data_IF_739700735857
#
_entry.id   IF_739700735857
#
_cell.length_a   1.000
_cell.length_b   1.000
_cell.length_c   1.000
_cell.angle_alpha   90.00
_cell.angle_beta   90.00
_cell.angle_gamma   90.00
#
_symmetry.space_group_name_H-M   'P 1'
#
loop_
_entity.id
_entity.type
_entity.pdbx_description
1 polymer ?
#
# COMPACT_ATOMS: atom_id res chain seq x y z
N UNK A 1 30.81 -30.01 -9.44
CA UNK A 1 30.77 -29.87 -10.50
C UNK A 1 31.44 -29.17 -11.37
N UNK A 2 32.04 -28.92 -11.91
CA UNK A 2 33.16 -27.46 -12.22
C UNK A 2 32.62 -26.77 -13.75
N UNK A 3 33.11 -25.44 -12.99
CA UNK A 3 32.73 -23.98 -13.92
C UNK A 3 33.08 -23.93 -15.31
N UNK A 4 33.82 -24.88 -15.82
CA UNK A 4 33.95 -25.52 -16.88
C UNK A 4 33.17 -25.69 -17.67
N UNK A 5 32.38 -26.75 -17.25
CA UNK A 5 30.92 -27.22 -18.04
C UNK A 5 29.95 -26.44 -18.59
N UNK A 6 29.62 -24.77 -18.02
CA UNK A 6 29.04 -24.09 -18.25
C UNK A 6 29.30 -22.87 -19.17
N UNK A 7 30.34 -22.96 -19.87
CA UNK A 7 30.93 -22.16 -20.85
C UNK A 7 30.25 -22.35 -22.05
N UNK A 8 29.59 -23.67 -22.35
CA UNK A 8 29.09 -23.68 -23.76
C UNK A 8 27.64 -24.40 -23.48
N UNK A 9 26.57 -24.01 -22.88
CA UNK A 9 25.08 -24.00 -22.90
C UNK A 9 24.78 -22.65 -23.03
N UNK A 10 24.15 -22.68 -24.65
CA UNK A 10 23.13 -22.15 -24.91
C UNK A 10 21.72 -22.29 -24.54
N UNK A 11 21.15 -20.99 -23.68
CA UNK A 11 19.78 -20.77 -23.46
C UNK A 11 19.00 -20.50 -24.25
N UNK A 12 18.07 -21.06 -25.32
CA UNK A 12 17.15 -20.55 -26.24
C UNK A 12 15.94 -20.19 -25.45
N UNK A 13 15.33 -19.26 -25.30
CA UNK A 13 13.59 -18.30 -25.10
C UNK A 13 12.81 -17.61 -25.95
N UNK A 14 11.73 -18.41 -25.66
CA UNK A 14 10.93 -18.24 -27.14
C UNK A 14 10.03 -16.93 -26.51
N UNK A 15 9.87 -16.40 -27.24
CA UNK A 15 9.32 -14.86 -27.43
C UNK A 15 8.14 -14.71 -28.37
N UNK A 16 6.90 -14.62 -27.71
CA UNK A 16 5.55 -14.01 -29.01
C UNK A 16 5.38 -12.64 -29.41
N UNK A 17 5.41 -11.77 -30.22
CA UNK A 17 4.46 -10.79 -30.43
C UNK A 17 3.33 -10.70 -31.05
N UNK A 18 2.65 -10.37 -29.81
CA UNK A 18 1.50 -10.02 -29.95
C UNK A 18 0.62 -8.45 -29.90
N UNK A 19 -0.77 -8.25 -30.35
CA UNK A 19 -1.11 -6.77 -29.91
C UNK A 19 -0.53 -6.11 -29.24
N UNK A 20 -0.02 -6.48 -27.86
CA UNK A 20 0.21 -6.19 -26.33
C UNK A 20 1.74 -5.92 -26.72
N UNK A 21 2.46 -6.03 -27.57
CA UNK A 21 3.94 -6.56 -27.67
C UNK A 21 4.64 -7.52 -27.38
N UNK A 22 6.18 -7.53 -26.83
CA UNK A 22 6.54 -8.56 -26.78
C UNK A 22 6.14 -9.32 -26.02
N UNK A 23 5.65 -10.84 -25.80
CA UNK A 23 4.85 -11.44 -24.74
C UNK A 23 5.96 -12.65 -24.29
N UNK A 24 6.56 -12.74 -23.21
CA UNK A 24 6.78 -12.19 -22.21
C UNK A 24 7.29 -10.91 -21.91
N UNK A 25 7.07 -9.53 -21.36
CA UNK A 25 7.83 -8.43 -21.29
C UNK A 25 9.23 -8.37 -20.42
N UNK A 26 9.03 -9.51 -19.73
CA UNK A 26 10.40 -9.54 -19.12
C UNK A 26 10.90 -10.99 -19.00
N UNK A 27 11.76 -11.27 -19.53
CA UNK A 27 12.77 -13.06 -19.17
C UNK A 27 13.65 -12.46 -18.38
N UNK A 28 13.78 -13.83 -17.55
CA UNK A 28 15.31 -14.21 -16.95
C UNK A 28 16.03 -14.87 -17.24
N UNK A 29 17.15 -15.08 -17.25
CA UNK A 29 18.40 -16.04 -17.73
C UNK A 29 19.31 -16.12 -17.16
N UNK A 30 19.66 -17.48 -17.32
CA UNK A 30 21.30 -17.92 -16.57
C UNK A 30 22.15 -17.09 -16.56
N UNK A 31 23.06 -17.06 -15.55
CA UNK A 31 24.18 -16.42 -16.34
C UNK A 31 25.40 -16.85 -16.34
N UNK A 32 26.35 -16.44 -17.08
CA UNK A 32 27.43 -16.82 -18.22
C UNK A 32 26.84 -17.72 -19.18
N UNK A 33 25.28 -17.70 -19.61
CA UNK A 33 25.12 -18.80 -20.69
C UNK A 33 25.12 -17.90 -21.92
N UNK A 34 25.06 -18.63 -23.33
CA UNK A 34 25.19 -17.90 -24.37
C UNK A 34 23.59 -18.19 -24.54
N UNK A 35 22.74 -16.76 -24.79
CA UNK A 35 21.03 -16.24 -24.55
C UNK A 35 20.86 -16.25 -26.29
N UNK A 36 19.81 -17.01 -26.89
CA UNK A 36 19.57 -17.14 -28.08
C UNK A 36 17.64 -16.70 -27.52
N UNK A 37 17.31 -15.48 -28.40
CA UNK A 37 15.62 -15.67 -28.27
C UNK A 37 15.28 -15.95 -29.47
N UNK A 38 14.30 -16.58 -29.27
CA UNK A 38 13.14 -17.35 -30.51
C UNK A 38 12.23 -16.50 -30.78
N UNK A 39 11.74 -15.33 -31.54
CA UNK A 39 10.98 -14.49 -31.77
C UNK A 39 9.97 -14.68 -32.62
N UNK A 40 8.84 -15.13 -32.67
CA UNK A 40 7.60 -15.04 -33.22
C UNK A 40 6.45 -14.42 -33.34
N UNK A 41 6.28 -13.58 -34.48
CA UNK A 41 5.47 -12.63 -34.56
C UNK A 41 4.01 -12.69 -35.40
N UNK A 42 2.84 -12.86 -34.20
CA UNK A 42 1.86 -13.59 -34.46
C UNK A 42 0.90 -13.08 -35.19
N UNK A 43 0.76 -11.80 -35.28
CA UNK A 43 -0.45 -10.39 -35.57
C UNK A 43 0.52 -9.47 -36.06
N UNK A 44 -0.25 -9.12 -37.30
CA UNK A 44 -0.15 -7.87 -38.01
C UNK A 44 -0.68 -6.66 -37.46
N UNK A 45 -1.23 -6.52 -36.32
CA UNK A 45 -1.91 -5.35 -35.78
C UNK A 45 -0.42 -5.26 -34.61
N UNK A 46 0.76 -4.59 -34.76
CA UNK A 46 1.79 -4.10 -34.02
C UNK A 46 2.53 -3.12 -34.79
N UNK A 47 3.20 -2.68 -33.39
CA UNK A 47 4.60 -2.02 -34.36
C UNK A 47 5.85 -2.48 -34.08
N UNK A 48 6.04 -3.89 -33.44
CA UNK A 48 7.02 -4.69 -33.35
C UNK A 48 7.41 -5.63 -35.02
N UNK A 49 7.71 -5.11 -35.53
CA UNK A 49 7.57 -5.78 -37.14
C UNK A 49 9.33 -6.15 -37.05
N UNK A 50 10.03 -5.64 -36.36
CA UNK A 50 11.08 -5.16 -35.80
C UNK A 50 11.86 -5.44 -34.43
N UNK A 51 12.71 -6.28 -34.33
CA UNK A 51 13.42 -6.40 -32.75
C UNK A 51 14.55 -5.52 -32.93
N UNK A 52 14.91 -4.79 -31.89
CA UNK A 52 16.34 -3.73 -31.68
C UNK A 52 16.38 -4.14 -30.44
N UNK A 53 18.35 -4.43 -29.97
CA UNK A 53 18.72 -4.61 -28.86
C UNK A 53 19.82 -3.61 -28.54
N UNK A 54 19.79 -2.38 -28.55
CA UNK A 54 21.01 -1.18 -28.68
C UNK A 54 21.99 -1.37 -27.88
N UNK A 55 21.80 -2.40 -26.90
CA UNK A 55 23.47 -2.72 -26.35
C UNK A 55 23.85 -3.44 -26.81
N UNK A 56 23.63 -4.37 -27.99
CA UNK A 56 24.11 -5.37 -28.40
C UNK A 56 24.66 -5.10 -30.25
N UNK A 57 23.92 -3.65 -30.37
CA UNK A 57 23.68 -3.36 -31.72
C UNK A 57 22.91 -4.32 -32.91
N UNK A 58 22.01 -5.03 -32.12
CA UNK A 58 21.54 -5.74 -32.87
C UNK A 58 19.78 -5.50 -33.77
N UNK A 59 19.71 -5.49 -34.60
CA UNK A 59 18.66 -5.53 -35.49
C UNK A 59 17.90 -6.38 -36.57
N UNK A 60 16.97 -6.88 -36.23
CA UNK A 60 16.03 -7.96 -37.14
C UNK A 60 15.34 -7.51 -37.06
N UNK A 61 14.77 -7.83 -38.38
CA UNK A 61 13.22 -8.16 -38.62
C UNK A 61 12.39 -9.35 -38.11
N UNK A 62 11.32 -9.11 -38.18
CA UNK A 62 10.48 -10.10 -37.38
C UNK A 62 8.79 -10.43 -38.67
N UNK A 63 9.06 -11.13 -39.33
CA UNK A 63 8.42 -11.77 -40.42
C UNK A 63 6.74 -12.26 -39.66
N UNK A 64 6.07 -12.12 -40.43
CA UNK A 64 4.49 -13.06 -39.65
C UNK A 64 4.67 -14.13 -39.79
N UNK A 65 4.00 -14.79 -38.48
CA UNK A 65 4.52 -16.25 -38.37
C UNK A 65 5.53 -16.93 -38.93
N UNK A 66 6.41 -16.60 -38.52
CA UNK A 66 7.58 -17.15 -38.50
C UNK A 66 8.59 -16.77 -37.82
N UNK A 67 9.67 -18.06 -37.04
CA UNK A 67 10.22 -17.77 -35.91
C UNK A 67 11.10 -17.26 -36.34
N UNK A 68 12.01 -16.40 -35.87
CA UNK A 68 13.54 -15.98 -35.97
C UNK A 68 14.20 -15.84 -34.54
N UNK A 69 15.18 -16.57 -34.99
CA UNK A 69 16.19 -16.76 -33.46
C UNK A 69 17.08 -15.32 -33.89
N UNK A 70 17.51 -14.97 -32.38
CA UNK A 70 18.42 -13.98 -32.39
C UNK A 70 19.33 -14.12 -31.45
N UNK A 71 20.79 -14.32 -31.68
CA UNK A 71 21.77 -14.30 -30.56
C UNK A 71 22.09 -13.09 -30.28
N UNK A 72 21.56 -12.64 -28.51
CA UNK A 72 21.80 -11.97 -27.46
C UNK A 72 23.35 -12.52 -26.89
N UNK A 73 24.21 -13.30 -27.30
CA UNK A 73 25.05 -13.54 -26.93
C UNK A 73 25.39 -13.73 -25.29
N UNK A 74 26.44 -13.62 -24.70
CA UNK A 74 26.61 -13.97 -23.18
C UNK A 74 26.06 -12.68 -22.45
N UNK A 75 25.60 -13.33 -21.19
CA UNK A 75 25.31 -12.33 -20.18
C UNK A 75 25.94 -12.32 -18.82
N UNK A 76 27.20 -11.51 -18.96
CA UNK A 76 27.47 -11.47 -17.92
C UNK A 76 27.52 -10.37 -16.61
N UNK A 77 27.09 -9.29 -17.15
CA UNK A 77 26.26 -8.22 -15.87
C UNK A 77 25.55 -7.46 -16.65
N UNK A 78 24.50 -7.29 -16.75
CA UNK A 78 22.60 -6.13 -16.84
C UNK A 78 21.97 -6.22 -17.18
N UNK A 79 20.58 -5.50 -16.88
CA UNK A 79 19.55 -6.00 -17.82
C UNK A 79 19.77 -5.06 -19.44
N UNK A 80 19.09 -6.30 -20.19
CA UNK A 80 19.33 -6.22 -21.75
C UNK A 80 17.91 -5.32 -22.03
N UNK A 81 17.65 -4.15 -22.78
CA UNK A 81 16.49 -3.90 -22.93
C UNK A 81 16.62 -4.44 -24.52
N UNK A 82 14.76 -4.65 -24.78
CA UNK A 82 15.12 -4.44 -26.81
C UNK A 82 13.42 -4.22 -26.66
N UNK A 83 13.40 -3.72 -28.24
CA UNK A 83 12.29 -2.93 -27.84
C UNK A 83 11.75 -3.02 -29.69
N UNK A 84 10.70 -2.36 -30.36
CA UNK A 84 10.20 -2.31 -31.64
C UNK A 84 11.23 -1.38 -32.45
N UNK A 85 11.37 -1.11 -33.63
CA UNK A 85 12.21 -0.42 -34.66
C UNK A 85 11.52 0.60 -34.57
N UNK A 86 10.65 1.45 -34.05
CA UNK A 86 10.40 2.66 -33.72
C UNK A 86 11.06 3.10 -32.60
N UNK A 87 12.09 2.90 -31.96
CA UNK A 87 12.83 3.54 -30.36
C UNK A 87 11.59 3.49 -29.62
N UNK A 88 10.58 2.98 -29.58
CA UNK A 88 9.85 3.02 -28.34
C UNK A 88 10.38 1.63 -27.59
N UNK A 89 11.35 1.80 -26.41
CA UNK A 89 11.67 0.72 -25.76
C UNK A 89 10.49 0.03 -24.60
N UNK A 90 10.07 -0.85 -24.48
CA UNK A 90 8.77 -1.24 -23.13
C UNK A 90 9.57 -2.68 -22.52
N UNK A 91 10.42 -3.73 -23.44
CA UNK A 91 10.69 -4.75 -23.05
C UNK A 91 12.40 -4.65 -22.09
N UNK A 92 12.10 -5.71 -21.30
CA UNK A 92 13.63 -5.45 -20.49
C UNK A 92 13.78 -7.20 -20.10
N UNK A 93 15.20 -7.81 -20.27
CA UNK A 93 15.58 -9.02 -20.04
C UNK A 93 16.39 -8.69 -18.56
N UNK A 94 15.41 -9.34 -17.69
CA UNK A 94 16.17 -9.34 -16.34
C UNK A 94 16.92 -10.42 -15.73
N UNK A 95 17.52 -10.41 -15.13
CA UNK A 95 18.59 -11.41 -14.16
C UNK A 95 17.62 -12.00 -13.04
N UNK A 96 17.79 -13.32 -12.96
CA UNK A 96 17.29 -14.18 -11.60
C UNK A 96 18.45 -14.43 -10.84
N UNK A 97 18.84 -14.19 -10.16
CA UNK A 97 20.01 -14.68 -8.55
C UNK A 97 19.44 -15.81 -7.67
N UNK A 98 17.86 -16.07 -7.38
CA UNK A 98 17.22 -16.63 -7.49
C UNK A 98 16.36 -18.86 -7.83
N UNK A 99 17.04 -19.00 -8.96
CA UNK A 99 16.66 -20.30 -8.95
C UNK A 99 17.53 -21.10 -8.18
N UNK A 100 16.90 -22.14 -7.32
CA UNK A 100 17.75 -22.92 -6.50
C UNK A 100 17.36 -23.80 -7.04
N UNK A 101 18.57 -24.79 -7.82
CA UNK A 101 18.98 -26.25 -7.94
C UNK A 101 19.36 -26.88 -6.48
N UNK A 102 18.48 -27.94 -5.73
CA UNK A 102 18.89 -28.58 -4.36
C UNK A 102 20.34 -28.90 -4.26
N UNK A 103 21.27 -28.44 -3.43
CA UNK A 103 21.90 -29.40 -2.64
C UNK A 103 22.89 -28.98 -1.33
N UNK A 104 23.00 -28.50 -0.29
CA UNK A 104 23.95 -28.53 0.98
C UNK A 104 24.23 -26.94 0.95
N UNK A 105 23.34 -26.16 1.86
CA UNK A 105 24.12 -25.14 2.36
C UNK A 105 23.42 -24.45 3.48
N UNK A 106 24.06 -24.16 4.73
CA UNK A 106 24.06 -24.37 6.29
C UNK A 106 23.86 -22.67 6.47
N UNK A 107 22.41 -22.41 7.04
CA UNK A 107 22.21 -20.76 7.10
C UNK A 107 22.59 -19.85 8.43
N UNK A 108 24.11 -21.10 8.96
CA UNK A 108 23.67 -20.21 10.35
C UNK A 108 25.14 -19.15 10.27
N UNK A 109 25.62 -19.27 9.48
CA UNK A 109 27.23 -18.39 9.02
C UNK A 109 27.14 -16.99 8.56
N UNK A 110 25.71 -16.51 8.37
CA UNK A 110 26.12 -15.25 7.89
C UNK A 110 25.57 -14.17 8.49
N UNK A 111 26.46 -13.78 9.18
CA UNK A 111 26.33 -12.22 10.08
C UNK A 111 26.52 -11.43 9.12
N UNK A 112 25.02 -10.49 8.71
CA UNK A 112 24.92 -9.35 8.13
C UNK A 112 24.69 -8.21 9.35
N UNK A 113 25.77 -7.44 9.32
CA UNK A 113 25.07 -6.48 10.23
C UNK A 113 24.24 -5.58 9.92
N UNK A 114 22.93 -5.04 10.50
CA UNK A 114 21.72 -4.39 10.76
C UNK A 114 21.96 -3.00 10.18
N UNK A 115 21.75 -2.65 8.84
CA UNK A 115 21.22 -1.32 8.43
C UNK A 115 20.72 -0.43 9.58
N UNK A 116 21.47 0.79 9.84
CA UNK A 116 20.53 1.98 11.49
C UNK A 116 19.75 2.60 10.37
N UNK A 117 18.57 2.04 10.47
CA UNK A 117 17.55 2.81 9.58
C UNK A 117 16.49 3.95 10.41
N UNK A 118 16.91 4.34 11.38
CA UNK A 118 16.83 5.77 12.25
C UNK A 118 17.94 6.85 11.29
N UNK A 119 19.22 6.81 10.85
CA UNK A 119 19.42 7.65 10.34
C UNK A 119 18.90 8.09 9.04
N UNK A 120 18.67 6.89 8.29
CA UNK A 120 17.92 7.23 6.72
C UNK A 120 16.80 7.93 6.71
N UNK A 121 16.19 7.75 7.56
CA UNK A 121 14.83 8.56 8.08
C UNK A 121 14.67 9.93 8.12
N UNK A 122 16.02 10.16 9.19
CA UNK A 122 16.20 11.56 9.33
C UNK A 122 16.68 12.24 8.06
N UNK A 123 17.53 11.40 7.25
CA UNK A 123 18.21 12.05 5.80
C UNK A 123 16.90 12.07 4.80
N UNK A 124 16.22 11.51 4.80
CA UNK A 124 14.89 11.70 3.76
C UNK A 124 14.74 12.83 4.35
N UNK A 125 13.79 12.78 5.80
CA UNK A 125 12.78 13.76 6.25
C UNK A 125 13.80 15.30 5.79
N UNK A 126 15.41 15.41 6.11
CA UNK A 126 16.07 16.67 5.73
C UNK A 126 15.84 16.99 4.13
N UNK A 127 16.10 16.07 3.36
CA UNK A 127 16.13 16.45 2.04
C UNK A 127 14.69 16.84 1.30
N UNK A 128 13.41 16.49 2.16
CA UNK A 128 12.27 16.72 1.54
C UNK A 128 11.89 18.52 1.98
N UNK A 129 12.55 18.81 3.26
CA UNK A 129 12.55 20.15 3.59
C UNK A 129 13.40 21.42 2.72
N UNK A 130 14.00 20.50 2.13
CA UNK A 130 15.34 20.78 1.03
C UNK A 130 14.39 21.13 -0.85
N UNK A 131 13.07 20.58 -0.99
CA UNK A 131 12.46 21.00 -2.14
C UNK A 131 12.35 22.01 -2.38
N UNK A 132 11.98 23.01 -3.58
CA UNK A 132 10.96 23.75 -3.81
C UNK A 132 9.95 24.09 -3.76
N UNK A 133 8.97 24.96 -2.97
CA UNK A 133 7.71 24.86 -2.42
C UNK A 133 6.76 24.26 -2.93
N UNK A 134 6.68 24.45 -4.83
CA UNK A 134 5.81 23.89 -5.27
C UNK A 134 6.17 22.07 -5.23
N UNK A 135 6.87 21.80 -5.50
CA UNK A 135 7.16 20.22 -5.28
C UNK A 135 7.02 19.19 -3.96
N UNK A 136 7.60 20.71 -2.78
CA UNK A 136 7.02 19.68 -1.29
C UNK A 136 5.62 19.61 -1.25
N UNK A 137 4.94 20.64 -1.53
CA UNK A 137 3.74 20.89 -1.03
C UNK A 137 3.46 19.67 -2.06
N UNK A 138 3.30 19.78 -3.52
CA UNK A 138 2.61 18.44 -4.30
C UNK A 138 3.37 16.49 -4.38
N UNK A 139 4.34 16.88 -3.21
CA UNK A 139 4.82 15.57 -2.93
C UNK A 139 4.18 14.98 -1.27
N UNK A 140 4.27 16.37 -0.55
CA UNK A 140 3.60 15.88 0.88
C UNK A 140 1.97 15.88 0.70
N UNK A 141 0.78 16.18 -0.44
CA UNK A 141 -0.19 16.40 -0.81
C UNK A 141 -0.60 14.88 -1.73
N UNK A 142 0.92 14.42 -2.21
CA UNK A 142 0.40 13.14 -3.04
C UNK A 142 0.86 11.76 -2.08
N UNK A 143 2.19 12.00 -1.18
CA UNK A 143 2.88 10.74 -0.69
C UNK A 143 1.76 10.60 0.72
N UNK A 144 2.15 11.83 1.12
CA UNK A 144 1.28 11.97 2.89
C UNK A 144 0.31 12.49 3.33
N UNK A 145 -0.40 13.45 2.28
CA UNK A 145 -2.22 13.53 2.21
C UNK A 145 -2.75 12.23 1.73
N UNK A 146 -2.06 11.57 0.27
CA UNK A 146 -2.22 10.48 -0.53
C UNK A 146 -4.08 11.24 -1.11
N UNK A 147 -3.67 12.52 -1.66
CA UNK A 147 -4.84 13.10 -2.47
C UNK A 147 -4.16 12.98 -4.11
N UNK A 148 -5.51 12.56 -4.73
CA UNK A 148 -5.54 12.34 -5.88
C UNK A 148 -5.07 13.66 -7.32
N UNK A 149 -4.40 13.25 -8.20
CA UNK A 149 -4.00 14.07 -9.20
C UNK A 149 -4.70 15.47 -9.54
N UNK A 150 -6.43 15.17 -9.69
CA UNK A 150 -6.73 16.06 -9.82
C UNK A 150 -7.43 17.01 -8.14
N UNK A 151 -7.54 16.41 -7.29
CA UNK A 151 -7.12 17.11 -5.89
C UNK A 151 -6.44 18.19 -5.55
N UNK A 152 -4.92 17.80 -5.69
CA UNK A 152 -3.79 18.22 -5.81
C UNK A 152 -3.71 19.28 -7.13
N UNK A 153 -4.12 19.51 -7.96
CA UNK A 153 -4.22 20.62 -9.04
C UNK A 153 -5.14 21.76 -8.81
N UNK A 154 -6.47 20.92 -8.11
CA UNK A 154 -7.14 22.19 -7.47
C UNK A 154 -6.48 23.00 -6.54
N UNK A 155 -5.62 22.22 -5.41
CA UNK A 155 -5.37 23.20 -4.03
C UNK A 155 -4.24 23.91 -4.80
N UNK A 156 -3.43 23.30 -5.71
CA UNK A 156 -2.41 24.37 -6.43
C UNK A 156 -2.86 25.23 -7.63
N UNK A 157 -3.97 25.48 -7.64
CA UNK A 157 -4.23 26.16 -8.98
C UNK A 157 -3.88 25.45 -10.55
N UNK A 158 -3.63 24.58 -10.91
CA UNK A 158 -2.83 23.96 -12.04
C UNK A 158 -3.87 22.81 -12.75
N UNK A 159 -3.22 22.35 -13.50
CA UNK A 159 -3.76 21.01 -14.07
C UNK A 159 -3.27 19.86 -13.76
N UNK A 160 -4.08 18.16 -13.71
CA UNK A 160 -3.53 17.13 -13.01
C UNK A 160 -2.42 16.64 -13.81
N UNK A 161 -2.25 17.15 -14.77
CA UNK A 161 -1.11 17.01 -15.79
C UNK A 161 0.93 17.57 -15.80
N UNK A 162 0.07 18.29 -15.00
CA UNK A 162 1.40 19.66 -14.48
C UNK A 162 1.27 18.94 -12.86
N UNK A 163 0.31 18.40 -12.15
CA UNK A 163 0.79 17.72 -10.34
C UNK A 163 1.76 16.82 -10.84
N UNK A 164 1.08 15.86 -11.82
CA UNK A 164 2.38 14.74 -12.40
C UNK A 164 3.77 14.87 -12.81
N UNK A 165 4.10 16.16 -13.51
CA UNK A 165 5.32 16.64 -14.12
C UNK A 165 6.22 17.10 -12.24
N UNK A 166 5.21 17.72 -11.63
CA UNK A 166 6.11 18.35 -10.46
C UNK A 166 6.24 17.20 -9.55
N UNK A 167 5.54 16.37 -9.35
CA UNK A 167 5.79 15.41 -8.13
C UNK A 167 6.80 14.42 -8.91
N UNK A 168 7.04 14.48 -10.48
CA UNK A 168 8.43 13.53 -11.03
C UNK A 168 9.36 14.06 -11.13
N UNK A 169 9.86 15.44 -11.19
CA UNK A 169 10.85 16.54 -10.75
C UNK A 169 11.43 16.19 -9.32
N UNK A 170 9.92 16.98 -8.00
CA UNK A 170 10.30 16.33 -6.81
C UNK A 170 10.90 15.19 -6.14
N UNK A 171 10.76 13.64 -7.15
CA UNK A 171 10.79 12.78 -6.69
C UNK A 171 12.75 12.50 -7.58
N UNK A 172 13.12 12.74 -8.52
CA UNK A 172 13.89 13.20 -9.26
C UNK A 172 15.06 13.73 -8.48
N UNK A 173 14.89 15.21 -7.56
CA UNK A 173 15.34 16.14 -7.16
C UNK A 173 15.72 15.47 -6.12
N UNK A 174 14.63 14.89 -5.02
CA UNK A 174 15.14 13.97 -3.82
C UNK A 174 16.26 13.16 -4.04
N UNK A 175 15.98 12.07 -4.80
CA UNK A 175 17.13 11.10 -5.03
C UNK A 175 18.45 11.71 -5.05
N UNK A 176 18.49 13.24 -6.23
CA UNK A 176 19.81 14.08 -6.23
C UNK A 176 20.05 14.41 -4.61
N UNK A 177 19.07 14.56 -3.89
CA UNK A 177 19.93 14.81 -2.43
C UNK A 177 20.39 14.30 -1.87
N UNK A 178 19.23 12.83 -1.81
CA UNK A 178 19.99 11.70 -0.82
C UNK A 178 21.63 10.95 -1.54
N UNK A 179 21.25 11.49 -3.14
CA UNK A 179 22.59 10.67 -3.90
C UNK A 179 23.75 11.94 -3.27
N UNK A 180 23.80 13.32 -2.87
CA UNK A 180 24.86 14.04 -2.61
C UNK A 180 24.88 13.93 -1.11
N UNK A 181 23.98 13.13 0.03
CA UNK A 181 24.11 13.09 1.41
C UNK A 181 25.20 12.14 1.56
N UNK A 182 25.57 10.98 0.26
CA UNK A 182 25.94 9.67 0.24
C UNK A 182 27.44 10.01 0.13
N UNK A 183 27.84 10.90 -0.77
CA UNK A 183 29.08 11.65 -1.23
C UNK A 183 30.36 12.00 0.28
N UNK A 184 29.51 11.72 1.14
CA UNK A 184 30.78 11.99 2.49
C UNK A 184 30.89 10.96 2.83
N UNK A 185 30.40 9.64 2.53
CA UNK A 185 30.58 7.96 3.01
C UNK A 185 30.55 7.01 2.71
N UNK A 186 30.61 7.24 1.35
CA UNK A 186 30.56 5.47 0.69
C UNK A 186 31.76 5.60 -0.63
N UNK A 187 33.35 4.91 -0.50
CA UNK A 187 34.17 4.56 -1.83
C UNK A 187 32.89 3.28 -2.33
N UNK A 188 32.00 4.06 -2.94
CA UNK A 188 32.09 3.10 -4.50
C UNK A 188 30.54 3.23 -4.72
N UNK A 189 30.22 4.05 -5.25
CA UNK A 189 28.86 4.80 -5.98
C UNK A 189 28.08 3.72 -6.90
N UNK A 190 27.63 2.69 -6.46
CA UNK A 190 26.37 2.24 -6.88
C UNK A 190 24.85 1.53 -5.93
N UNK A 191 24.11 2.35 -6.56
CA UNK A 191 22.81 2.58 -5.61
C UNK A 191 22.32 1.01 -6.25
N UNK A 192 22.25 0.36 -5.45
CA UNK A 192 20.79 -1.39 -5.61
C UNK A 192 19.50 -1.18 -6.18
N UNK A 193 19.33 -1.46 -7.53
CA UNK A 193 17.89 -1.09 -7.84
C UNK A 193 17.06 -1.67 -7.36
N UNK A 194 16.98 -2.44 -5.91
CA UNK A 194 16.00 -3.31 -5.23
C UNK A 194 15.60 -2.12 -3.86
N UNK A 195 16.44 -1.16 -4.04
CA UNK A 195 16.55 0.07 -2.74
C UNK A 195 15.87 0.79 -3.13
N UNK A 196 15.27 1.31 -4.41
CA UNK A 196 14.38 2.11 -4.62
C UNK A 196 12.75 1.28 -4.03
N UNK A 197 12.52 0.22 -4.35
CA UNK A 197 11.52 -0.33 -4.01
C UNK A 197 11.16 -0.92 -2.38
N UNK A 198 12.24 -0.80 -2.38
CA UNK A 198 12.45 -1.43 -0.54
C UNK A 198 11.63 -0.05 0.05
N UNK A 199 12.84 0.97 -0.33
CA UNK A 199 12.78 2.25 0.22
C UNK A 199 10.93 2.57 0.00
N UNK A 200 10.71 2.60 -1.44
CA UNK A 200 8.84 3.49 -1.32
C UNK A 200 7.95 1.97 -0.68
N UNK A 201 8.50 0.77 -0.80
CA UNK A 201 7.55 -0.11 -0.03
C UNK A 201 7.51 -0.02 1.75
N UNK A 202 8.71 0.38 2.11
CA UNK A 202 8.93 0.61 3.65
C UNK A 202 8.36 2.47 3.95
N UNK A 203 8.43 3.04 3.24
CA UNK A 203 7.70 4.29 2.99
C UNK A 203 6.14 4.14 2.97
N UNK A 204 5.59 3.51 2.35
CA UNK A 204 4.12 3.14 2.12
C UNK A 204 4.01 2.42 3.53
N UNK A 205 5.14 1.18 3.86
CA UNK A 205 4.56 0.35 5.33
C UNK A 205 4.48 1.86 6.59
N UNK A 206 5.32 2.53 6.80
CA UNK A 206 5.69 3.98 7.30
C UNK A 206 4.16 4.84 7.47
N UNK A 207 3.86 5.81 5.93
CA UNK A 207 2.58 5.79 5.78
C UNK A 207 1.52 5.27 5.70
N UNK A 208 1.06 3.97 5.67
CA UNK A 208 -0.37 3.17 6.06
C UNK A 208 -0.22 2.59 7.39
N UNK A 209 -0.76 2.93 8.38
CA UNK A 209 -1.32 2.76 9.77
C UNK A 209 -1.56 1.23 9.65
N UNK A 210 -0.98 0.33 10.06
CA UNK A 210 -1.81 -1.35 10.11
C UNK A 210 -3.21 -0.93 10.75
N UNK A 211 -3.58 -1.56 9.94
CA UNK A 211 -5.24 -1.63 10.72
C UNK A 211 -5.59 -2.66 11.63
N UNK A 212 -4.50 -3.48 11.93
CA UNK A 212 -4.58 -4.09 13.47
C UNK A 212 -3.92 -2.91 14.56
N UNK A 213 -3.41 -2.27 14.45
CA UNK A 213 -2.95 -0.93 15.04
C UNK A 213 -4.18 -0.03 15.59
N UNK A 214 -4.98 0.11 14.65
CA UNK A 214 -6.27 0.93 14.57
C UNK A 214 -7.34 0.44 15.07
N UNK A 215 -7.35 -1.33 15.04
CA UNK A 215 -8.49 -2.00 15.88
C UNK A 215 -8.30 -2.12 17.61
N UNK A 216 -6.76 -2.37 17.19
CA UNK A 216 -6.65 -2.20 18.84
C UNK A 216 -6.67 -0.82 19.57
N UNK A 217 -6.48 -0.21 18.93
CA UNK A 217 -6.89 1.29 19.62
C UNK A 217 -8.56 1.69 19.49
N UNK A 218 -9.19 1.35 18.20
CA UNK A 218 -10.40 1.26 18.45
C UNK A 218 -10.82 0.13 19.86
N UNK A 219 -10.79 -0.79 19.59
CA UNK A 219 -10.64 -2.36 20.84
C UNK A 219 -10.87 -1.65 22.17
N UNK A 220 -9.32 -1.04 22.57
CA UNK A 220 -9.22 -0.46 24.06
C UNK A 220 -10.00 0.82 24.42
N UNK A 221 -10.28 1.84 23.64
CA UNK A 221 -11.39 2.88 23.51
C UNK A 221 -12.68 2.51 23.49
N UNK A 222 -12.85 1.06 23.03
CA UNK A 222 -14.47 0.30 23.25
C UNK A 222 -14.86 -0.26 24.66
N UNK A 223 -13.56 -0.71 24.81
CA UNK A 223 -13.68 -1.51 25.97
C UNK A 223 -13.99 -0.50 27.65
N UNK A 224 -13.50 0.95 27.22
CA UNK A 224 -13.17 1.54 28.30
C UNK A 224 -14.79 2.64 27.94
N UNK A 225 -15.10 3.06 26.69
CA UNK A 225 -16.25 3.40 26.48
C UNK A 225 -17.91 2.40 26.85
N UNK A 226 -17.57 1.19 26.66
CA UNK A 226 -18.80 0.56 26.81
C UNK A 226 -18.93 0.06 28.22
N UNK A 227 -17.97 0.29 29.07
CA UNK A 227 -18.18 -0.35 30.68
C UNK A 227 -18.56 1.00 30.80
N UNK A 228 -18.28 2.66 30.73
CA UNK A 228 -18.64 3.40 31.21
C UNK A 228 -20.18 4.09 30.75
N UNK A 229 -20.59 3.38 29.37
CA UNK A 229 -22.04 3.27 28.84
C UNK A 229 -23.05 2.81 29.84
N UNK A 230 -22.52 1.31 30.39
CA UNK A 230 -23.33 0.61 31.70
C UNK A 230 -23.94 1.54 32.57
N UNK A 231 -23.27 2.73 33.24
CA UNK A 231 -23.88 3.84 34.28
C UNK A 231 -25.07 4.59 33.60
N UNK A 232 -25.24 4.69 32.55
CA UNK A 232 -26.56 5.34 31.54
C UNK A 232 -27.63 4.15 30.78
N UNK A 233 -26.78 2.83 30.28
CA UNK A 233 -27.26 2.14 29.49
C UNK A 233 -27.20 0.54 29.86
N UNK A 234 -28.21 0.06 30.88
CA UNK A 234 -27.95 -1.14 31.53
C UNK A 234 -28.45 -2.70 30.11
N UNK A 235 -27.29 -2.59 29.10
CA UNK A 235 -27.41 -3.76 28.01
C UNK A 235 -27.71 -4.90 28.90
N UNK A 236 -28.93 -5.78 28.25
CA UNK A 236 -28.89 -7.18 28.67
C UNK A 236 -28.64 -7.23 30.22
N UNK A 237 -29.49 -6.27 30.77
CA UNK A 237 -29.54 -6.22 32.88
C UNK A 237 -28.25 -5.91 33.45
N UNK A 238 -27.21 -6.11 32.89
CA UNK A 238 -26.04 -5.45 33.22
C UNK A 238 -26.06 -3.74 33.96
N UNK A 239 -25.88 -3.39 35.47
CA UNK A 239 -25.77 -2.63 36.08
C UNK A 239 -24.56 -2.00 37.20
N UNK A 240 -23.50 -2.55 36.53
CA UNK A 240 -22.29 -3.00 37.44
C UNK A 240 -21.74 -1.09 38.35
N UNK A 241 -23.05 -0.03 38.25
CA UNK A 241 -22.68 1.24 38.49
C UNK A 241 -24.05 1.46 39.47
N UNK A 242 -25.07 0.45 39.84
CA UNK A 242 -26.57 0.66 40.38
C UNK A 242 -27.10 1.76 40.39
N UNK A 243 -26.87 2.34 39.03
CA UNK A 243 -27.77 2.89 38.57
C UNK A 243 -29.15 2.88 38.68
N UNK A 244 -30.35 4.16 39.22
CA UNK A 244 -31.93 3.67 39.27
C UNK A 244 -32.25 3.85 37.48
N UNK A 245 -31.49 4.65 36.75
CA UNK A 245 -32.20 4.65 35.31
C UNK A 245 -31.35 4.10 34.60
N UNK A 246 -31.97 3.38 33.45
CA UNK A 246 -31.39 3.50 32.00
C UNK A 246 -31.97 3.58 31.13
N UNK A 247 -31.25 3.81 29.60
CA UNK A 247 -31.81 4.12 28.56
C UNK A 247 -32.60 3.03 28.47
N UNK A 248 -31.54 1.77 28.41
CA UNK A 248 -32.19 0.15 27.38
C UNK A 248 -34.17 0.80 28.32
N UNK A 249 -34.81 1.41 28.91
CA UNK A 249 -35.71 0.67 29.59
C UNK A 249 -36.30 2.10 28.86
N UNK A 250 -35.68 3.12 28.83
CA UNK A 250 -36.58 4.24 27.85
C UNK A 250 -36.74 3.42 26.06
N UNK A 251 -35.70 2.88 25.51
CA UNK A 251 -35.91 2.51 24.27
C UNK A 251 -36.90 1.11 24.33
N UNK A 252 -36.97 -0.02 25.85
CA UNK A 252 -38.39 -0.73 25.66
C UNK A 252 -39.96 0.05 25.52
N UNK A 253 -39.87 0.97 26.32
CA UNK A 253 -41.06 1.40 26.14
C UNK A 253 -41.38 2.65 24.93
N UNK A 254 -40.41 3.06 24.48
CA UNK A 254 -40.72 3.45 22.93
C UNK A 254 -41.18 2.45 21.99
N UNK A 255 -40.30 1.49 21.84
CA UNK A 255 -40.15 0.90 20.65
C UNK A 255 -40.26 -1.29 21.45
N UNK A 256 -40.35 -1.29 21.97
CA UNK A 256 -40.44 -2.47 22.22
C UNK A 256 -39.16 -2.89 22.43
N UNK A 257 -38.81 -4.55 22.57
CA UNK A 257 -37.43 -5.44 22.53
C UNK A 257 -36.66 -5.11 21.32
N UNK A 258 -37.09 -5.31 20.14
CA UNK A 258 -36.69 -5.55 19.22
C UNK A 258 -35.78 -3.98 18.74
N UNK A 259 -36.50 -2.74 18.97
CA UNK A 259 -35.87 -1.22 18.87
C UNK A 259 -34.80 -1.69 20.27
N UNK A 260 -34.90 -1.80 20.97
CA UNK A 260 -34.29 -1.26 22.25
C UNK A 260 -33.01 -2.30 21.84
N UNK A 261 -32.73 -3.45 21.09
CA UNK A 261 -31.69 -4.15 20.57
C UNK A 261 -30.85 -4.10 19.89
N UNK A 262 -31.19 -3.11 18.34
CA UNK A 262 -31.19 -2.36 17.09
C UNK A 262 -30.55 -0.90 17.62
N UNK A 263 -31.49 -0.48 19.12
CA UNK A 263 -31.11 0.86 19.10
C UNK A 263 -29.71 0.94 20.12
N UNK A 264 -29.75 -0.01 20.71
CA UNK A 264 -28.46 -0.46 21.90
C UNK A 264 -27.40 -0.78 20.91
N UNK A 265 -26.95 -1.59 19.19
CA UNK A 265 -26.26 -1.76 19.59
C UNK A 265 -25.48 -0.31 18.25
N UNK A 266 -26.76 0.04 17.57
CA UNK A 266 -26.44 1.95 16.96
C UNK A 266 -25.86 2.52 17.64
N UNK A 267 -25.90 3.01 18.95
CA UNK A 267 -25.71 3.78 19.79
C UNK A 267 -24.13 3.39 20.42
N UNK A 268 -23.93 2.26 20.90
CA UNK A 268 -22.92 1.95 21.52
C UNK A 268 -21.65 1.60 20.71
N UNK A 269 -21.83 1.06 19.45
CA UNK A 269 -20.36 1.31 18.54
C UNK A 269 -20.57 2.65 18.04
N UNK A 270 -21.81 3.74 17.60
CA UNK A 270 -21.95 5.06 17.16
C UNK A 270 -20.51 5.73 17.78
N UNK A 271 -20.81 5.89 19.43
CA UNK A 271 -20.32 6.18 19.91
C UNK A 271 -19.14 5.78 20.47
N UNK A 272 -18.30 4.85 20.53
CA UNK A 272 -16.99 4.31 20.67
C UNK A 272 -16.78 4.71 19.45
N UNK A 273 -16.50 4.63 18.11
CA UNK A 273 -16.00 5.23 17.15
C UNK A 273 -15.98 6.89 16.95
N UNK A 274 -16.88 7.51 17.45
CA UNK A 274 -16.58 9.31 17.90
C UNK A 274 -16.10 9.08 18.89
N UNK A 275 -15.96 8.46 19.92
CA UNK A 275 -14.66 8.63 20.73
C UNK A 275 -13.14 8.44 20.00
N UNK A 276 -13.15 7.40 19.31
CA UNK A 276 -12.16 7.13 18.88
C UNK A 276 -11.25 7.90 17.74
N UNK A 277 -12.26 8.40 16.88
CA UNK A 277 -12.39 9.37 16.00
C UNK A 277 -11.26 10.32 16.82
N UNK A 278 -12.09 10.80 18.32
CA UNK A 278 -11.09 12.12 18.66
C UNK A 278 -9.29 11.62 18.83
N UNK A 279 -9.04 10.35 18.97
CA UNK A 279 -7.77 10.09 19.33
C UNK A 279 -7.47 9.21 17.75
N UNK A 280 -7.54 8.78 16.78
CA UNK A 280 -6.58 8.37 15.75
C UNK A 280 -6.33 9.71 14.81
N UNK A 281 -5.66 9.46 14.25
CA UNK A 281 -4.78 10.39 13.35
C UNK A 281 -5.73 10.30 12.09
N UNK A 282 -5.51 11.28 11.02
CA UNK A 282 -6.32 11.06 9.89
C UNK A 282 -5.85 9.82 8.75
N UNK A 283 -4.46 9.47 9.06
CA UNK A 283 -3.83 8.26 8.21
C UNK A 283 -4.81 7.10 9.12
N UNK A 284 -4.97 6.83 10.54
CA UNK A 284 -5.59 5.91 11.00
C UNK A 284 -7.10 6.33 10.70
N UNK A 285 -7.95 7.05 10.10
CA UNK A 285 -9.09 7.21 10.09
C UNK A 285 -9.36 6.55 9.20
N UNK A 286 -8.32 7.33 7.67
CA UNK A 286 -8.47 6.57 6.80
C UNK A 286 -8.30 4.60 6.54
N UNK A 287 -7.40 4.76 7.33
CA UNK A 287 -7.36 3.02 7.52
C UNK A 287 -8.62 2.01 8.33
N UNK A 288 -9.27 3.04 9.07
CA UNK A 288 -10.15 2.82 9.60
C UNK A 288 -11.62 2.38 8.50
N UNK A 289 -11.36 3.14 8.11
CA UNK A 289 -12.76 3.46 6.70
C UNK A 289 -12.23 2.39 5.73
N UNK A 290 -11.30 1.75 5.63
CA UNK A 290 -10.64 0.98 4.49
C UNK A 290 -11.34 -0.64 5.05
N UNK A 291 -11.08 -0.54 6.30
CA UNK A 291 -11.48 -1.50 6.81
C UNK A 291 -12.94 -1.56 7.83
N UNK A 292 -13.69 -0.80 7.60
CA UNK A 292 -14.54 -0.54 8.39
C UNK A 292 -15.37 -1.47 8.34
N UNK A 293 -15.98 -3.00 7.75
CA UNK A 293 -16.85 -3.72 7.64
C UNK A 293 -16.56 -4.84 8.24
N UNK A 294 -14.81 -4.99 8.42
CA UNK A 294 -14.32 -6.08 9.94
C UNK A 294 -13.98 -5.65 10.55
N UNK A 295 -13.66 -4.40 10.94
CA UNK A 295 -13.80 -3.87 12.41
C UNK A 295 -14.62 -3.90 13.03
N UNK A 296 -16.09 -3.27 12.25
CA UNK A 296 -17.30 -2.96 13.20
C UNK A 296 -17.97 -4.11 13.39
N UNK A 297 -17.89 -5.57 12.70
CA UNK A 297 -18.43 -7.00 12.79
C UNK A 297 -17.30 -7.83 13.88
N UNK A 298 -15.73 -7.77 14.21
CA UNK A 298 -15.08 -7.93 14.98
C UNK A 298 -15.41 -6.90 16.42
N UNK A 299 -15.61 -5.73 16.57
CA UNK A 299 -16.06 -5.11 18.14
C UNK A 299 -17.49 -5.56 17.95
N UNK A 300 -18.23 -5.86 17.20
CA UNK A 300 -20.13 -5.74 17.71
C UNK A 300 -19.94 -7.79 18.07
N UNK A 301 -19.02 -8.70 17.51
CA UNK A 301 -19.01 -9.68 17.99
C UNK A 301 -18.25 -9.97 19.33
N UNK A 302 -17.25 -9.43 19.56
CA UNK A 302 -16.48 -9.25 20.58
C UNK A 302 -17.43 -8.70 22.03
N UNK A 303 -18.22 -7.42 21.40
CA UNK A 303 -18.95 -7.11 22.47
C UNK A 303 -20.08 -8.42 23.01
N UNK A 304 -20.85 -9.00 22.03
CA UNK A 304 -21.72 -9.99 22.32
C UNK A 304 -21.03 -11.33 23.14
N UNK A 305 -19.93 -11.49 22.76
CA UNK A 305 -18.69 -12.88 23.34
C UNK A 305 -18.82 -12.35 24.69
N UNK A 306 -18.10 -11.03 24.98
CA UNK A 306 -18.14 -10.51 26.39
C UNK A 306 -19.52 -10.55 27.09
N UNK A 307 -20.54 -10.24 26.50
CA UNK A 307 -21.46 -10.45 27.41
C UNK A 307 -22.27 -11.83 27.60
N UNK A 308 -21.86 -12.87 26.81
CA UNK A 308 -22.25 -14.20 26.87
C UNK A 308 -21.14 -14.61 28.05
N UNK A 309 -19.69 -14.35 27.92
CA UNK A 309 -19.27 -14.48 29.32
C UNK A 309 -19.46 -14.10 30.68
N UNK A 310 -20.02 -13.08 30.46
CA UNK A 310 -20.87 -12.68 31.81
C UNK A 310 -22.09 -12.70 32.56
N UNK A 311 -22.53 -14.52 31.97
CA UNK A 311 -23.61 -14.88 31.69
C UNK A 311 -25.32 -14.20 31.36
N UNK A 312 -24.59 -13.38 30.70
CA UNK A 312 -26.30 -12.96 30.04
C UNK A 312 -26.56 -13.92 28.55
N UNK A 313 -27.64 -14.60 28.99
CA UNK A 313 -28.64 -15.65 28.18
C UNK A 313 -29.30 -14.53 26.84
N UNK A 314 -28.70 -15.43 25.97
CA UNK A 314 -28.99 -14.35 24.70
C UNK A 314 -29.37 -15.43 23.55
N UNK A 315 -30.95 -14.91 23.03
CA UNK A 315 -31.55 -15.80 22.17
C UNK A 315 -30.44 -14.94 20.89
N UNK A 316 -30.56 -15.82 19.77
CA UNK A 316 -29.93 -15.75 18.35
C UNK A 316 -30.36 -14.68 17.53
N UNK A 317 -31.67 -14.38 17.29
CA UNK A 317 -32.19 -13.42 16.88
C UNK A 317 -32.59 -12.15 17.86
N UNK A 318 -32.55 -11.69 19.07
CA UNK A 318 -31.74 -10.32 19.51
C UNK A 318 -30.80 -10.30 19.41
N UNK A 319 -29.52 -10.86 19.86
CA UNK A 319 -28.28 -10.65 19.21
C UNK A 319 -27.89 -10.54 17.95
N UNK A 320 -28.50 -10.96 16.88
CA UNK A 320 -28.57 -10.54 15.45
C UNK A 320 -28.95 -9.36 15.21
N UNK A 321 -30.30 -9.16 15.90
CA UNK A 321 -30.58 -7.79 16.02
C UNK A 321 -29.72 -6.40 16.32
N UNK A 322 -29.15 -6.78 17.73
CA UNK A 322 -28.16 -5.83 18.19
C UNK A 322 -26.98 -5.79 17.30
N UNK A 323 -26.13 -6.73 17.01
CA UNK A 323 -25.41 -6.36 15.79
C UNK A 323 -25.47 -6.33 14.52
N UNK A 324 -26.97 -6.59 13.84
CA UNK A 324 -27.30 -4.93 12.94
C UNK A 324 -27.19 -3.67 13.00
N UNK A 325 -27.84 -3.65 14.24
CA UNK A 325 -27.51 -2.32 15.07
C UNK A 325 -26.22 -1.76 15.17
N UNK A 326 -25.26 -2.48 15.81
CA UNK A 326 -23.46 -1.94 15.89
C UNK A 326 -23.36 -1.60 14.33
N UNK A 327 -23.37 -2.34 13.39
CA UNK A 327 -23.40 -2.21 12.12
C UNK A 327 -23.59 -1.18 11.79
N UNK A 328 -24.34 -0.95 11.62
CA UNK A 328 -25.64 0.06 10.93
C UNK A 328 -24.95 1.63 11.51
N UNK A 329 -24.61 1.58 13.03
CA UNK A 329 -24.21 3.00 13.72
C UNK A 329 -22.75 2.76 13.35
N UNK A 330 -21.84 1.64 13.32
CA UNK A 330 -20.66 1.93 13.12
C UNK A 330 -20.23 2.26 11.61
N UNK A 331 -20.60 2.01 10.43
CA UNK A 331 -20.66 2.62 9.57
C UNK A 331 -20.96 4.11 9.18
N UNK A 332 -21.84 4.68 10.05
CA UNK A 332 -22.70 5.57 9.99
C UNK A 332 -21.30 6.81 10.26
N UNK A 333 -21.03 6.43 11.83
CA UNK A 333 -20.25 7.10 12.71
C UNK A 333 -18.39 7.14 12.18
N UNK A 334 -18.57 6.06 11.88
CA UNK A 334 -16.98 6.03 11.12
C UNK A 334 -17.15 6.99 9.57
N UNK A 335 -18.24 7.18 8.66
CA UNK A 335 -17.93 7.84 7.58
C UNK A 335 -18.05 9.49 8.27
N UNK A 336 -19.07 9.78 9.65
CA UNK A 336 -19.08 11.31 9.82
C UNK A 336 -17.70 11.52 10.34
N UNK A 337 -17.10 10.97 11.07
CA UNK A 337 -15.48 10.99 11.71
C UNK A 337 -14.38 11.04 10.32
N UNK A 338 -14.22 10.28 9.38
CA UNK A 338 -13.68 10.43 8.32
C UNK A 338 -13.89 11.81 7.74
N UNK A 339 -15.18 12.11 7.42
CA UNK A 339 -15.60 13.44 6.71
C UNK A 339 -15.10 14.93 7.24
N UNK A 340 -15.45 14.65 9.34
CA UNK A 340 -15.32 15.78 10.13
C UNK A 340 -13.74 16.09 10.05
N UNK A 341 -12.99 14.62 10.25
CA UNK A 341 -11.53 15.18 10.14
C UNK A 341 -10.95 15.61 8.62
N UNK A 342 -11.08 15.11 7.51
CA UNK A 342 -10.96 15.20 6.26
C UNK A 342 -11.43 16.97 6.03
N UNK A 343 -12.09 17.96 7.04
CA UNK A 343 -12.54 18.93 6.77
C UNK A 343 -11.95 19.62 7.21
N UNK A 344 -10.78 19.04 8.21
CA UNK A 344 -10.53 20.11 9.35
C UNK A 344 -8.50 20.34 8.71
N UNK A 345 -8.13 19.32 8.56
CA UNK A 345 -6.99 19.19 7.72
C UNK A 345 -6.46 20.19 6.26
N UNK A 346 -8.15 20.71 5.34
CA UNK A 346 -8.38 21.23 4.62
C UNK A 346 -8.56 23.29 5.30
N UNK A 347 -8.83 23.08 6.08
CA UNK A 347 -8.93 24.21 6.68
C UNK A 347 -7.67 24.91 7.53
N UNK A 348 -7.18 23.60 7.78
CA UNK A 348 -5.10 24.40 8.31
C UNK A 348 -4.85 24.65 7.16
N UNK A 349 -4.60 23.91 6.05
CA UNK A 349 -3.49 24.01 5.08
C UNK A 349 -4.07 25.29 4.46
N UNK A 350 -5.16 25.78 3.96
CA UNK A 350 -5.80 27.12 3.97
C UNK A 350 -5.44 28.40 4.43
N UNK A 351 -5.23 27.78 6.14
CA UNK A 351 -4.50 29.37 6.98
C UNK A 351 -2.93 29.48 6.76
N UNK A 352 -2.42 28.04 6.37
CA UNK A 352 -0.78 28.32 6.41
C UNK A 352 -0.51 29.15 4.82
N UNK A 353 -2.08 28.74 4.24
CA UNK A 353 -1.39 29.30 2.77
C UNK A 353 -1.66 31.18 2.61
N UNK A 354 -2.56 31.40 3.41
CA UNK A 354 -2.89 32.87 3.86
C UNK A 354 -1.93 33.45 4.60
N UNK A 355 -1.00 32.72 5.14
CA UNK A 355 -0.03 33.22 6.32
C UNK A 355 1.49 33.86 5.02
N UNK A 356 1.51 32.72 4.54
CA UNK A 356 2.96 33.14 3.71
C UNK A 356 2.65 33.89 2.12
#
# INVERSE_FOLDING_TARGET
>A
MDMVKMKDMAQTIELSVTEKGFEPSTVNVMLGTNVILKVTRKTDSTCATQIQIPSKKIKQELPLNKAVSIEVGRLEKGEIRFGCGMNMMEDAIKKDKNFKSIDGFDLDKAKIEPVDNNRLVEEVGLAIQNLPGSQKIAMQMRYVEEKTFNEIAESLKTTPTNVRQIISRGIKRLKELIHEGDFLNTDNGQVPDNLNEAILAKIQKLIKPSAWMVFLKLLSVHAVMGFLSLSICHQFGLNPFNTDYSLADWFMKVGGHHFCMLGCGILFVAVSIFATGYFLTVEEVKALKRTEFLQNLSIGLISLGLFAAFGVEMILSIAGLWLLGALIGGFVATTAVYKIKGRWLASENQLEIELE
#
